data_IF_671433062442
#
_entry.id   IF_671433062442
#
_cell.length_a   1.000
_cell.length_b   1.000
_cell.length_c   1.000
_cell.angle_alpha   90.00
_cell.angle_beta   90.00
_cell.angle_gamma   90.00
#
_symmetry.space_group_name_H-M   'P 1'
#
loop_
_entity.id
_entity.type
_entity.pdbx_description
1 polymer ?
#
# COMPACT_ATOMS: atom_id res chain seq x y z
N UNK A 1 28.53 40.79 7.96
CA UNK A 1 28.52 39.64 8.28
C UNK A 1 27.79 38.70 6.45
N UNK A 2 28.83 38.00 6.09
CA UNK A 2 28.91 37.78 4.52
C UNK A 2 27.19 36.85 4.46
N UNK A 3 26.59 37.01 3.16
CA UNK A 3 25.60 35.99 3.13
C UNK A 3 25.87 34.35 2.43
N UNK A 4 27.10 34.44 2.11
CA UNK A 4 27.38 33.26 2.49
C UNK A 4 27.88 32.26 2.77
N UNK A 5 26.99 32.21 3.89
CA UNK A 5 27.85 31.21 4.99
C UNK A 5 26.95 29.97 5.05
N UNK A 6 25.05 30.55 4.28
CA UNK A 6 24.15 29.49 4.29
C UNK A 6 24.33 28.38 3.54
N UNK A 7 24.97 28.33 2.26
CA UNK A 7 25.09 27.25 1.42
C UNK A 7 25.83 25.80 1.67
N UNK A 8 26.55 25.83 2.79
CA UNK A 8 27.60 24.90 3.51
C UNK A 8 26.90 23.65 3.53
N UNK A 9 25.72 23.31 2.98
CA UNK A 9 25.26 21.37 3.56
C UNK A 9 24.55 21.30 2.10
N UNK A 10 24.41 21.67 0.64
CA UNK A 10 24.16 20.93 -0.18
C UNK A 10 25.46 20.14 -0.98
N UNK A 11 25.38 19.35 -1.04
CA UNK A 11 26.25 17.98 -1.43
C UNK A 11 26.15 18.52 -3.19
N UNK A 12 26.67 18.91 -4.37
CA UNK A 12 26.41 19.65 -5.72
C UNK A 12 26.06 18.09 -6.27
N UNK A 13 24.38 18.09 -5.97
CA UNK A 13 23.97 16.68 -7.21
C UNK A 13 24.33 17.37 -8.70
N UNK A 14 24.47 16.54 -9.31
CA UNK A 14 25.12 16.89 -10.54
C UNK A 14 24.01 17.25 -11.58
N UNK A 15 24.16 17.86 -12.43
CA UNK A 15 22.80 18.31 -13.20
C UNK A 15 22.45 16.54 -13.96
N UNK A 16 20.92 16.32 -13.72
CA UNK A 16 20.52 15.49 -14.63
C UNK A 16 20.90 15.68 -15.68
N UNK A 17 20.64 14.20 -16.63
CA UNK A 17 20.77 14.46 -17.85
C UNK A 17 19.76 13.89 -18.57
N UNK A 18 19.14 14.23 -19.34
CA UNK A 18 18.44 13.31 -20.07
C UNK A 18 18.68 12.28 -21.23
N UNK A 19 17.58 10.87 -20.85
CA UNK A 19 18.07 10.23 -21.51
C UNK A 19 16.26 9.79 -22.29
N UNK A 20 16.20 9.25 -23.54
CA UNK A 20 15.06 8.87 -24.23
C UNK A 20 14.14 7.80 -23.24
N UNK A 21 12.57 7.59 -23.14
CA UNK A 21 12.42 6.94 -21.59
C UNK A 21 11.08 6.65 -22.66
N UNK A 22 10.70 5.30 -22.35
CA UNK A 22 9.16 5.54 -22.48
C UNK A 22 8.05 5.80 -21.26
N UNK A 23 7.38 6.71 -21.81
CA UNK A 23 6.38 7.34 -20.53
C UNK A 23 5.75 6.20 -19.81
N UNK A 24 5.00 5.18 -20.52
CA UNK A 24 4.46 3.95 -20.18
C UNK A 24 5.17 3.16 -18.97
N UNK A 25 6.15 3.06 -19.39
CA UNK A 25 7.11 2.27 -18.29
C UNK A 25 7.54 3.27 -16.97
N UNK A 26 7.75 4.09 -17.10
CA UNK A 26 8.15 5.28 -16.16
C UNK A 26 6.47 5.27 -15.49
N UNK A 27 5.69 5.13 -15.57
CA UNK A 27 4.57 5.38 -14.93
C UNK A 27 4.52 4.55 -14.19
N UNK A 28 4.55 3.08 -14.66
CA UNK A 28 4.56 1.87 -13.70
C UNK A 28 5.71 1.89 -13.00
N UNK A 29 6.53 1.58 -13.61
CA UNK A 29 7.83 1.58 -12.59
C UNK A 29 7.94 2.74 -11.39
N UNK A 30 7.32 3.93 -11.11
CA UNK A 30 7.40 4.85 -10.17
C UNK A 30 5.97 4.09 -9.45
N UNK A 31 5.19 3.24 -9.81
CA UNK A 31 4.03 3.01 -9.16
C UNK A 31 5.05 1.75 -8.54
N UNK A 32 5.85 1.19 -9.05
CA UNK A 32 6.37 -0.20 -8.46
C UNK A 32 6.95 0.19 -6.85
N UNK A 33 7.55 1.49 -7.70
CA UNK A 33 8.75 2.18 -6.52
C UNK A 33 8.54 2.49 -5.58
N UNK A 34 7.06 3.26 -5.72
CA UNK A 34 6.11 3.33 -4.51
C UNK A 34 5.16 2.61 -3.52
N UNK A 35 5.01 1.19 -4.36
CA UNK A 35 4.79 0.55 -3.05
C UNK A 35 5.86 -0.07 -2.45
N UNK A 36 7.33 -0.40 -3.34
CA UNK A 36 8.03 -1.17 -2.71
C UNK A 36 8.66 -0.53 -1.35
N UNK A 37 8.36 0.95 -1.73
CA UNK A 37 8.86 2.24 -0.57
C UNK A 37 7.64 2.20 0.72
N UNK A 38 6.47 1.60 0.36
CA UNK A 38 5.73 1.66 1.53
C UNK A 38 5.78 0.66 2.51
N UNK A 39 5.95 -0.90 1.30
CA UNK A 39 6.41 -1.73 1.88
C UNK A 39 7.64 -1.74 2.94
N UNK A 40 8.81 -1.42 2.56
CA UNK A 40 9.91 -0.82 2.88
C UNK A 40 10.20 -0.02 4.46
N UNK A 41 8.91 0.99 4.31
CA UNK A 41 8.73 1.72 5.65
C UNK A 41 8.36 1.41 6.29
N UNK A 42 7.23 0.40 6.48
CA UNK A 42 6.40 -0.42 7.23
C UNK A 42 7.21 -1.67 8.17
N UNK A 43 8.35 -1.75 7.16
CA UNK A 43 9.23 -3.00 7.46
C UNK A 43 10.23 -2.22 8.47
N UNK A 44 10.78 -1.51 7.78
CA UNK A 44 11.41 -0.18 8.57
C UNK A 44 11.10 0.07 10.59
N UNK A 45 9.77 0.04 10.54
CA UNK A 45 8.92 0.57 11.96
C UNK A 45 9.02 -0.91 12.64
N UNK A 46 8.03 -1.77 11.71
CA UNK A 46 7.92 -3.14 12.65
C UNK A 46 9.32 -3.95 13.00
N UNK A 47 10.01 -4.21 12.33
CA UNK A 47 11.18 -4.59 12.29
C UNK A 47 12.58 -3.74 12.98
N UNK A 48 12.51 -2.31 13.55
CA UNK A 48 13.88 -1.25 13.95
C UNK A 48 14.54 -1.88 12.72
N UNK A 49 14.29 -2.06 11.74
CA UNK A 49 15.81 -2.02 11.00
C UNK A 49 16.08 -0.86 9.96
N UNK A 50 16.85 0.20 10.36
CA UNK A 50 17.02 1.39 9.88
C UNK A 50 17.75 1.46 7.97
N UNK A 51 18.00 0.16 7.73
CA UNK A 51 18.36 0.14 6.79
C UNK A 51 17.20 0.01 5.67
N UNK A 52 16.19 -0.16 5.92
CA UNK A 52 14.97 -0.58 5.15
C UNK A 52 14.54 1.05 4.71
N UNK A 53 14.85 1.93 5.86
CA UNK A 53 14.43 3.36 5.91
C UNK A 53 15.18 4.02 5.15
N UNK A 54 16.83 3.90 4.97
CA UNK A 54 17.72 4.22 4.47
C UNK A 54 17.50 3.97 2.89
N UNK A 55 16.96 2.46 2.31
CA UNK A 55 16.53 2.21 0.88
C UNK A 55 15.62 2.83 0.70
N UNK A 56 14.53 3.25 0.94
CA UNK A 56 13.22 4.01 0.81
C UNK A 56 14.46 5.41 0.53
N UNK A 57 14.91 6.36 1.21
CA UNK A 57 15.99 7.26 0.74
C UNK A 57 16.43 7.46 -0.47
N UNK A 58 17.30 6.43 -0.81
CA UNK A 58 17.78 5.82 -1.64
C UNK A 58 16.56 5.55 -3.23
N UNK A 59 15.77 5.39 -2.75
CA UNK A 59 14.46 4.61 -3.77
C UNK A 59 13.66 6.27 -4.54
N UNK A 60 13.46 7.14 -3.16
CA UNK A 60 13.26 8.46 -3.24
C UNK A 60 13.82 9.05 -4.52
N UNK A 61 15.17 8.93 -4.31
CA UNK A 61 16.21 9.75 -5.35
C UNK A 61 16.07 9.09 -7.09
N UNK A 62 15.62 7.99 -6.68
CA UNK A 62 15.70 7.12 -8.00
C UNK A 62 14.22 7.72 -8.57
N UNK A 63 13.24 7.91 -7.92
CA UNK A 63 11.79 8.66 -8.47
C UNK A 63 11.64 9.92 -9.07
N UNK A 64 12.89 10.70 -8.61
CA UNK A 64 12.73 11.95 -9.00
C UNK A 64 13.61 12.11 -10.01
N UNK A 65 14.72 11.06 -10.03
CA UNK A 65 15.13 10.95 -11.54
C UNK A 65 14.23 10.44 -12.77
N UNK A 66 13.62 9.50 -12.23
CA UNK A 66 12.40 8.90 -13.39
C UNK A 66 11.51 10.36 -13.51
N UNK A 67 11.23 10.74 -12.53
CA UNK A 67 9.97 11.98 -12.79
C UNK A 67 10.44 12.57 -13.61
N UNK A 68 12.23 13.09 -13.15
CA UNK A 68 12.53 14.32 -14.35
C UNK A 68 12.65 13.71 -15.93
N UNK A 69 12.85 12.49 -16.30
CA UNK A 69 12.77 12.10 -17.54
C UNK A 69 10.91 11.79 -17.95
N UNK A 70 9.96 11.30 -17.17
CA UNK A 70 9.51 11.24 -17.75
C UNK A 70 8.47 12.46 -17.74
N UNK A 71 8.86 13.78 -17.10
CA UNK A 71 8.48 15.09 -17.90
C UNK A 71 8.89 15.67 -18.78
N UNK A 72 10.47 15.68 -19.32
CA UNK A 72 10.67 15.99 -20.42
C UNK A 72 10.19 15.05 -21.66
N UNK A 73 10.28 14.00 -21.46
CA UNK A 73 9.76 12.85 -22.30
C UNK A 73 8.19 13.78 -23.00
N UNK A 74 7.14 13.79 -22.01
CA UNK A 74 6.09 14.36 -22.18
C UNK A 74 6.24 15.72 -23.34
N UNK A 75 7.31 16.57 -22.48
CA UNK A 75 7.47 17.97 -22.66
C UNK A 75 7.86 17.80 -24.40
N UNK A 76 8.35 16.63 -24.85
CA UNK A 76 9.41 17.05 -26.23
C UNK A 76 8.14 15.91 -27.21
N UNK A 77 7.30 15.14 -25.94
CA UNK A 77 5.45 14.31 -27.12
C UNK A 77 5.23 15.67 -27.52
N UNK A 78 5.03 16.65 -26.60
CA UNK A 78 3.81 17.41 -26.91
C UNK A 78 3.63 18.73 -28.22
N UNK A 79 2.62 18.62 -29.12
CA UNK A 79 2.74 18.91 -30.47
C UNK A 79 1.21 19.93 -30.31
N UNK A 80 1.47 20.92 -29.99
CA UNK A 80 0.34 22.04 -30.25
C UNK A 80 -0.73 22.01 -29.02
N UNK A 81 -1.59 22.83 -28.68
CA UNK A 81 -2.16 23.06 -27.61
C UNK A 81 -3.31 21.55 -26.87
N UNK A 82 -3.74 21.42 -28.14
CA UNK A 82 -4.59 19.78 -28.16
C UNK A 82 -4.01 18.86 -27.28
N UNK A 83 -2.68 18.39 -28.20
CA UNK A 83 -1.63 17.21 -27.18
C UNK A 83 -1.27 17.63 -25.70
N UNK A 84 -0.81 19.06 -25.45
CA UNK A 84 -0.61 19.35 -24.56
C UNK A 84 -1.24 19.25 -23.11
N UNK A 85 -2.85 19.26 -23.70
CA UNK A 85 -4.17 19.24 -22.89
C UNK A 85 -4.22 17.95 -22.54
N UNK A 86 -4.32 17.01 -23.78
CA UNK A 86 -3.99 15.40 -22.96
C UNK A 86 -3.19 14.68 -22.58
N UNK A 87 -1.65 15.33 -22.56
CA UNK A 87 -0.51 14.90 -21.89
C UNK A 87 -0.64 15.84 -20.70
N UNK A 88 -1.46 16.68 -20.05
CA UNK A 88 -1.65 17.03 -18.72
C UNK A 88 -1.73 16.36 -17.60
N UNK A 89 -2.72 15.09 -18.26
CA UNK A 89 -3.40 14.11 -17.22
C UNK A 89 -2.19 13.05 -16.69
N UNK A 90 -1.44 12.76 -18.16
CA UNK A 90 0.17 12.14 -17.86
C UNK A 90 0.85 12.73 -16.73
N UNK A 91 1.21 14.60 -16.60
CA UNK A 91 2.04 14.79 -16.04
C UNK A 91 1.59 14.64 -14.39
N UNK A 92 0.21 14.61 -14.20
CA UNK A 92 -0.52 14.68 -13.30
C UNK A 92 -0.20 13.44 -12.50
N UNK A 93 -0.76 12.36 -13.20
CA UNK A 93 -0.12 11.06 -12.74
C UNK A 93 1.33 10.74 -12.36
N UNK A 94 2.18 11.30 -13.25
CA UNK A 94 3.44 11.09 -12.68
C UNK A 94 3.73 12.26 -11.21
N UNK A 95 3.21 12.99 -11.18
CA UNK A 95 3.59 13.96 -10.23
C UNK A 95 3.24 13.17 -8.82
N UNK A 96 1.73 12.86 -8.71
CA UNK A 96 0.77 12.74 -8.10
C UNK A 96 1.38 10.58 -7.40
N UNK A 97 1.76 9.89 -8.22
CA UNK A 97 2.53 8.82 -8.12
C UNK A 97 4.07 8.84 -7.12
N UNK A 98 4.67 10.03 -7.49
CA UNK A 98 5.80 10.37 -6.99
C UNK A 98 5.62 10.99 -5.16
N UNK A 99 4.19 11.78 -5.26
CA UNK A 99 3.62 12.51 -3.98
C UNK A 99 3.44 10.72 -3.14
N UNK A 100 3.18 9.90 -3.51
CA UNK A 100 2.80 8.79 -3.04
C UNK A 100 3.86 7.99 -1.53
N UNK A 101 5.19 8.02 -3.29
CA UNK A 101 6.39 7.93 -2.35
C UNK A 101 7.13 9.51 -1.35
N UNK A 102 6.89 10.33 -1.53
CA UNK A 102 7.20 10.80 -0.21
C UNK A 102 6.43 10.62 0.90
N UNK A 103 5.05 10.49 1.00
CA UNK A 103 4.55 9.53 2.22
C UNK A 103 5.53 8.51 2.85
N UNK A 104 5.42 7.56 1.92
CA UNK A 104 6.51 6.59 2.40
C UNK A 104 8.06 6.98 3.15
N UNK A 105 8.89 7.74 2.35
CA UNK A 105 9.73 8.31 3.39
C UNK A 105 9.79 9.01 4.75
N UNK A 106 8.85 9.68 4.57
CA UNK A 106 8.03 10.36 5.68
C UNK A 106 7.59 9.13 6.62
N UNK A 107 7.05 8.13 6.28
CA UNK A 107 7.19 6.59 7.42
C UNK A 107 8.76 6.16 7.62
N UNK A 108 9.25 6.06 7.03
CA UNK A 108 10.90 5.16 6.92
C UNK A 108 11.52 6.15 7.61
N UNK A 109 11.21 7.82 7.51
CA UNK A 109 12.22 8.51 9.02
C UNK A 109 11.63 8.61 10.18
N UNK A 110 10.65 8.06 10.38
CA UNK A 110 10.52 7.75 12.08
C UNK A 110 11.16 6.82 12.82
N UNK A 111 11.67 5.84 11.97
CA UNK A 111 12.63 4.55 12.06
C UNK A 111 14.35 5.26 12.50
N UNK A 112 14.14 6.36 11.19
CA UNK A 112 15.78 6.37 10.69
C UNK A 112 16.13 7.54 11.28
N UNK A 113 15.02 8.55 12.00
CA UNK A 113 15.60 9.34 12.90
C UNK A 113 15.13 9.30 14.37
N UNK A 114 14.93 7.79 14.67
CA UNK A 114 14.60 7.92 15.84
C UNK A 114 13.35 8.62 16.58
N UNK A 115 12.65 8.64 15.53
CA UNK A 115 11.23 9.97 16.44
C UNK A 115 10.62 9.40 17.48
N UNK A 116 10.80 7.36 17.60
CA UNK A 116 9.75 6.45 18.42
C UNK A 116 8.11 6.59 18.21
N UNK A 117 7.81 5.62 18.32
CA UNK A 117 6.04 4.55 18.41
C UNK A 117 6.32 4.20 19.67
N UNK A 118 5.03 4.01 20.38
CA UNK A 118 4.44 2.85 21.26
C UNK A 118 4.69 1.77 20.72
N UNK A 119 4.90 0.70 21.57
CA UNK A 119 5.29 -0.61 21.39
C UNK A 119 3.92 -1.40 20.88
N UNK A 120 2.70 -1.18 21.58
CA UNK A 120 1.07 -1.55 21.45
C UNK A 120 1.26 -1.28 20.21
N UNK A 121 1.58 -0.42 19.25
CA UNK A 121 1.45 0.06 17.87
C UNK A 121 2.33 -1.53 16.87
N UNK A 122 3.10 -1.92 16.96
CA UNK A 122 3.66 -3.03 16.41
C UNK A 122 3.10 -4.32 16.75
N UNK A 123 2.52 -4.42 17.18
CA UNK A 123 1.66 -5.27 17.19
C UNK A 123 0.21 -5.53 16.57
N UNK A 124 -0.30 -4.71 15.92
CA UNK A 124 -1.25 -4.67 14.86
C UNK A 124 -0.88 -4.29 13.70
N UNK A 125 0.81 -4.24 13.19
CA UNK A 125 0.81 -4.43 11.51
C UNK A 125 0.35 -5.76 11.07
N UNK A 126 -0.17 -6.37 11.76
CA UNK A 126 -0.64 -7.54 10.96
C UNK A 126 -1.47 -8.25 10.46
N UNK A 127 -2.72 -6.97 10.82
CA UNK A 127 -4.12 -6.16 10.63
C UNK A 127 -3.68 -5.13 9.23
N UNK A 128 -2.81 -4.67 8.43
CA UNK A 128 -2.83 -4.35 7.12
C UNK A 128 -2.88 -5.11 6.25
N UNK A 129 -2.97 -4.26 5.16
CA UNK A 129 -3.76 -5.04 4.00
C UNK A 129 -2.40 -6.52 3.66
N UNK A 130 -1.57 -6.80 3.76
CA UNK A 130 -0.76 -7.65 3.97
C UNK A 130 0.06 -7.59 4.98
N UNK A 131 0.40 -9.11 5.56
CA UNK A 131 1.08 -9.24 6.60
C UNK A 131 2.24 -9.28 6.35
N UNK A 132 3.20 -8.64 7.19
CA UNK A 132 4.81 -8.59 7.19
C UNK A 132 5.50 -9.22 7.97
N UNK A 133 6.28 -10.15 7.68
CA UNK A 133 7.10 -10.80 8.57
C UNK A 133 8.83 -10.70 8.55
N UNK A 134 9.31 -11.27 9.69
CA UNK A 134 10.82 -11.35 9.07
C UNK A 134 11.15 -12.69 10.05
N UNK A 135 12.25 -13.50 9.80
CA UNK A 135 12.97 -14.60 9.92
C UNK A 135 14.03 -14.92 9.68
N UNK A 136 14.50 -15.75 10.28
CA UNK A 136 16.06 -15.92 9.81
C UNK A 136 16.11 -17.56 9.52
N UNK A 137 16.49 -17.85 8.41
CA UNK A 137 16.60 -19.42 7.97
C UNK A 137 17.22 -20.27 8.82
N UNK A 138 16.99 -21.14 9.55
CA UNK A 138 17.50 -21.86 10.97
C UNK A 138 18.60 -23.25 9.21
N UNK A 139 19.69 -23.81 10.04
CA UNK A 139 20.19 -24.63 9.56
C UNK A 139 19.47 -25.40 8.30
N UNK A 140 18.76 -26.53 9.36
CA UNK A 140 18.24 -27.49 9.01
C UNK A 140 16.37 -27.29 8.56
N UNK A 141 16.39 -25.98 7.69
CA UNK A 141 15.44 -25.29 7.42
C UNK A 141 15.01 -26.23 6.06
N UNK A 142 13.82 -26.49 5.58
CA UNK A 142 13.50 -26.81 4.03
C UNK A 142 13.49 -26.01 3.36
N UNK A 143 13.71 -24.73 3.84
CA UNK A 143 14.35 -23.41 2.85
C UNK A 143 15.90 -23.08 2.59
N UNK A 144 16.10 -23.79 2.67
CA UNK A 144 17.90 -24.34 2.33
C UNK A 144 18.49 -24.48 0.96
N UNK A 145 18.54 -23.72 0.31
CA UNK A 145 19.21 -24.45 -1.30
C UNK A 145 17.76 -24.19 -1.79
N UNK A 146 16.32 -23.53 -1.16
CA UNK A 146 15.64 -23.39 -2.29
C UNK A 146 15.38 -21.75 -2.89
N UNK A 147 15.19 -22.37 -4.55
CA UNK A 147 14.87 -20.39 -4.88
C UNK A 147 13.95 -19.53 -4.46
N UNK A 148 13.91 -18.45 -4.37
CA UNK A 148 13.09 -17.56 -4.01
C UNK A 148 11.63 -17.86 -4.63
N UNK A 149 11.46 -17.84 -5.92
CA UNK A 149 10.44 -18.36 -6.56
C UNK A 149 9.76 -19.12 -6.07
N UNK A 150 10.29 -20.13 -5.91
CA UNK A 150 9.53 -21.73 -5.18
C UNK A 150 9.12 -21.45 -3.71
N UNK A 151 9.68 -21.16 -3.22
CA UNK A 151 9.40 -20.66 -2.12
C UNK A 151 7.72 -19.27 -1.85
N UNK A 152 7.99 -18.29 -2.75
CA UNK A 152 6.90 -17.47 -3.02
C UNK A 152 5.81 -18.53 -3.54
N UNK A 153 5.77 -19.37 -4.08
CA UNK A 153 4.82 -20.15 -4.91
C UNK A 153 4.37 -21.35 -4.03
N UNK A 154 5.16 -21.95 -3.25
CA UNK A 154 4.54 -22.85 -2.64
C UNK A 154 3.28 -22.25 -0.69
N UNK A 155 4.04 -21.33 -0.70
CA UNK A 155 3.80 -20.74 0.66
C UNK A 155 2.81 -19.32 0.16
N UNK A 156 2.21 -18.77 -0.85
CA UNK A 156 2.17 -17.36 -0.77
C UNK A 156 2.38 -16.16 -0.57
N UNK A 157 3.67 -16.23 0.14
CA UNK A 157 4.19 -14.84 0.90
C UNK A 157 5.46 -14.54 -0.69
N UNK A 158 5.34 -13.16 -0.37
CA UNK A 158 6.11 -12.50 -1.55
C UNK A 158 7.58 -12.01 -1.06
N UNK A 159 9.26 -12.92 -1.15
CA UNK A 159 10.07 -12.41 -0.56
C UNK A 159 10.69 -10.48 -0.96
N UNK A 160 10.25 -10.06 0.25
CA UNK A 160 10.90 -8.52 -0.18
C UNK A 160 12.22 -7.94 -0.13
N UNK A 161 13.51 -8.95 1.02
CA UNK A 161 14.16 -8.23 1.10
C UNK A 161 14.88 -9.43 1.63
N UNK A 162 16.22 -9.66 1.53
CA UNK A 162 17.13 -10.79 1.88
C UNK A 162 18.58 -10.11 2.63
N UNK A 163 18.71 -10.48 4.21
CA UNK A 163 20.06 -10.08 4.46
C UNK A 163 20.83 -11.60 4.53
N UNK A 164 21.60 -11.80 4.01
CA UNK A 164 22.30 -12.41 3.76
C UNK A 164 23.30 -12.99 5.09
N UNK A 165 23.61 -14.27 5.66
CA UNK A 165 24.69 -14.27 6.26
C UNK A 165 25.94 -13.85 6.93
N UNK A 166 26.46 -12.66 5.86
CA UNK A 166 27.67 -11.83 5.43
C UNK A 166 27.30 -10.38 6.28
N UNK A 167 25.82 -10.12 6.13
CA UNK A 167 25.07 -8.58 6.29
C UNK A 167 24.64 -8.26 5.06
N UNK A 168 25.11 -8.48 3.77
CA UNK A 168 24.36 -7.86 2.73
C UNK A 168 23.04 -8.05 2.55
N UNK A 169 22.36 -6.80 2.06
CA UNK A 169 20.85 -7.00 1.62
C UNK A 169 20.94 -6.61 0.48
N UNK A 170 19.28 -7.68 -0.10
CA UNK A 170 19.11 -7.33 -1.02
C UNK A 170 17.77 -7.39 -1.46
N UNK A 171 17.37 -6.35 -1.97
CA UNK A 171 15.99 -5.62 -1.98
C UNK A 171 14.83 -6.11 -3.09
N UNK A 172 13.96 -6.26 -3.20
CA UNK A 172 13.28 -7.06 -3.83
C UNK A 172 14.43 -7.94 -4.75
N UNK A 173 14.21 -9.24 -4.29
CA UNK A 173 15.18 -10.66 -4.72
C UNK A 173 14.40 -10.89 -6.14
N UNK A 174 15.10 -10.93 -6.64
CA UNK A 174 15.17 -12.12 -8.46
C UNK A 174 14.64 -13.36 -8.07
N UNK A 175 13.81 -13.85 -8.67
CA UNK A 175 13.28 -15.67 -7.84
C UNK A 175 14.28 -16.35 -8.47
N UNK A 176 15.44 -16.61 -8.89
CA UNK A 176 16.26 -17.51 -8.90
C UNK A 176 17.14 -17.30 -7.61
N UNK A 177 17.28 -16.05 -7.15
CA UNK A 177 18.34 -16.20 -6.08
C UNK A 177 17.72 -17.38 -5.16
N UNK A 178 18.74 -18.42 -4.68
CA UNK A 178 18.83 -18.92 -3.82
C UNK A 178 19.51 -18.90 -2.15
N UNK A 179 18.20 -19.58 -1.36
CA UNK A 179 17.78 -19.13 0.14
C UNK A 179 19.04 -20.25 0.80
N UNK A 180 20.01 -19.57 2.10
CA UNK A 180 20.90 -20.01 2.44
C UNK A 180 20.64 -20.44 4.20
N UNK A 181 21.25 -21.30 4.91
CA UNK A 181 20.92 -20.74 6.50
C UNK A 181 21.75 -19.76 6.70
N UNK A 182 20.92 -19.36 7.83
CA UNK A 182 21.28 -17.81 8.49
C UNK A 182 21.04 -16.58 7.57
N UNK A 183 20.41 -16.73 6.39
CA UNK A 183 19.73 -15.90 5.63
C UNK A 183 18.42 -15.12 6.47
N UNK A 184 18.03 -13.64 6.59
CA UNK A 184 17.13 -13.28 6.75
C UNK A 184 16.49 -12.60 5.87
N UNK A 185 14.81 -13.71 6.23
CA UNK A 185 14.42 -13.22 5.07
C UNK A 185 12.98 -12.26 5.12
N UNK A 186 12.55 -10.90 4.81
CA UNK A 186 11.51 -10.33 4.78
C UNK A 186 10.75 -10.44 3.96
N UNK A 187 8.69 -11.38 3.73
CA UNK A 187 8.13 -11.58 3.46
C UNK A 187 7.01 -10.75 3.61
N UNK A 188 6.22 -10.48 2.42
CA UNK A 188 4.47 -9.84 2.41
C UNK A 188 3.77 -10.65 1.97
N UNK A 189 2.58 -10.84 2.85
CA UNK A 189 1.49 -11.16 2.06
C UNK A 189 0.09 -11.74 2.55
N UNK A 190 -0.80 -12.56 2.32
CA UNK A 190 -1.92 -12.94 3.24
C UNK A 190 -1.67 -12.98 4.45
N UNK A 191 -2.76 -13.09 5.64
CA UNK A 191 -2.28 -13.46 6.81
C UNK A 191 -2.61 -14.93 6.97
N UNK A 192 -3.13 -15.50 6.36
CA UNK A 192 -3.36 -16.70 6.31
C UNK A 192 -2.26 -17.55 5.60
N UNK A 193 -1.46 -16.82 4.71
CA UNK A 193 -0.56 -17.59 4.35
C UNK A 193 0.95 -17.12 5.06
N UNK A 194 0.72 -17.29 6.15
CA UNK A 194 1.67 -17.00 7.40
C UNK A 194 2.25 -18.14 8.12
N UNK A 195 1.42 -18.45 8.18
CA UNK A 195 1.54 -20.07 9.13
C UNK A 195 2.56 -21.06 8.12
N UNK A 196 1.87 -21.07 6.75
CA UNK A 196 2.77 -22.37 5.67
C UNK A 196 4.10 -21.65 5.53
N UNK A 197 4.16 -20.25 5.23
CA UNK A 197 5.53 -19.46 4.66
C UNK A 197 6.51 -19.89 6.20
N UNK A 198 6.22 -19.66 7.79
CA UNK A 198 6.99 -19.50 8.84
C UNK A 198 7.47 -21.40 9.39
N UNK A 199 6.47 -22.19 8.86
CA UNK A 199 6.45 -23.53 8.77
C UNK A 199 7.64 -24.24 7.62
N UNK A 200 7.46 -23.24 6.69
CA UNK A 200 8.35 -23.50 5.64
C UNK A 200 9.76 -22.99 6.22
N UNK A 201 9.85 -21.86 6.51
CA UNK A 201 11.49 -21.23 6.36
C UNK A 201 11.91 -21.74 7.84
N UNK A 202 10.95 -22.31 8.70
CA UNK A 202 11.51 -22.06 10.01
C UNK A 202 11.61 -23.25 11.16
N UNK A 203 10.32 -24.06 9.95
CA UNK A 203 9.81 -25.41 10.87
C UNK A 203 9.23 -24.94 11.83
N UNK A 204 8.82 -24.20 12.18
CA UNK A 204 7.57 -24.04 13.41
C UNK A 204 6.82 -22.77 13.04
N UNK A 205 5.54 -22.02 13.38
CA UNK A 205 4.94 -21.00 13.73
C UNK A 205 4.24 -20.61 14.59
N UNK A 206 4.99 -18.90 15.10
CA UNK A 206 4.49 -18.30 16.45
C UNK A 206 3.38 -17.98 16.37
N UNK A 207 2.45 -17.93 17.03
CA UNK A 207 1.21 -17.53 17.08
C UNK A 207 1.21 -16.13 17.61
N UNK A 208 0.75 -14.75 16.86
CA UNK A 208 0.78 -13.40 17.00
C UNK A 208 -0.24 -13.54 18.94
N UNK A 209 0.25 -12.53 19.64
CA UNK A 209 -0.60 -12.68 20.56
C UNK A 209 -1.64 -11.72 20.19
N UNK A 210 -2.86 -12.19 20.97
CA UNK A 210 -4.30 -11.66 20.74
C UNK A 210 -4.32 -10.00 21.00
N UNK A 211 -5.04 -9.29 20.17
CA UNK A 211 -5.16 -7.92 20.91
C UNK A 211 -5.78 -7.45 22.12
N UNK A 212 -6.74 -9.07 22.46
CA UNK A 212 -6.85 -8.77 23.76
C UNK A 212 -6.01 -9.22 24.91
N UNK A 213 -5.23 -9.66 24.74
CA UNK A 213 -3.75 -9.30 25.54
C UNK A 213 -2.87 -8.68 25.57
N UNK A 214 -3.23 -7.35 25.01
CA UNK A 214 -2.75 -6.08 25.12
C UNK A 214 -2.90 -5.09 26.10
N UNK A 215 -3.07 -5.00 27.42
CA UNK A 215 -3.34 -4.33 28.39
C UNK A 215 -2.82 -2.92 28.35
N UNK A 216 -3.91 -2.11 27.44
CA UNK A 216 -3.40 -1.11 27.28
C UNK A 216 -4.94 -0.30 27.89
N UNK A 217 -4.07 1.17 27.98
CA UNK A 217 -5.63 2.34 27.92
C UNK A 217 -6.24 2.39 27.25
N UNK A 218 -7.90 2.48 27.11
CA UNK A 218 -8.44 2.43 26.23
C UNK A 218 -8.44 3.31 25.14
N UNK A 219 -7.71 4.63 25.62
CA UNK A 219 -7.26 5.77 24.64
C UNK A 219 -6.42 5.62 23.55
N UNK A 220 -5.26 4.79 23.88
CA UNK A 220 -4.01 3.60 23.40
C UNK A 220 -4.70 3.00 22.23
N UNK A 221 -5.91 2.25 22.79
CA UNK A 221 -6.79 1.29 21.94
C UNK A 221 -7.39 2.17 20.81
N UNK A 222 -7.76 3.08 20.86
CA UNK A 222 -9.08 3.84 20.14
C UNK A 222 -7.40 4.59 19.27
N UNK A 223 -7.02 5.04 19.54
CA UNK A 223 -5.57 5.95 18.69
C UNK A 223 -5.52 4.65 17.58
N UNK A 224 -4.76 3.42 18.23
CA UNK A 224 -4.20 2.75 17.52
C UNK A 224 -4.90 1.89 16.36
N UNK A 225 -6.68 1.52 16.78
CA UNK A 225 -7.58 1.37 16.11
C UNK A 225 -7.61 2.41 14.91
N UNK A 226 -7.75 3.64 15.17
CA UNK A 226 -8.20 4.98 14.09
C UNK A 226 -6.98 4.74 13.09
N UNK A 227 -5.13 4.74 13.72
CA UNK A 227 -4.40 4.80 13.00
C UNK A 227 -4.11 3.60 11.92
N UNK A 228 -4.86 2.08 11.89
CA UNK A 228 -4.72 0.99 11.42
C UNK A 228 -5.63 1.19 10.44
N UNK A 229 -7.04 1.77 10.85
CA UNK A 229 -7.93 2.24 9.78
C UNK A 229 -7.53 3.63 8.85
N UNK A 230 -6.85 4.09 9.00
CA UNK A 230 -5.87 5.15 8.41
C UNK A 230 -4.97 4.48 7.27
N UNK A 231 -3.84 4.40 7.90
CA UNK A 231 -3.32 3.23 7.02
C UNK A 231 -3.50 2.48 5.85
N UNK A 232 -4.88 1.85 6.51
CA UNK A 232 -5.32 0.61 5.20
C UNK A 232 -6.92 1.50 4.38
N UNK A 233 -6.63 2.65 4.68
CA UNK A 233 -7.55 3.63 3.65
C UNK A 233 -6.75 4.17 2.99
N UNK A 234 -5.57 4.75 3.45
CA UNK A 234 -4.59 5.29 2.50
C UNK A 234 -3.78 4.42 1.41
N UNK A 235 -3.18 2.94 1.68
CA UNK A 235 -3.18 1.83 0.86
C UNK A 235 -4.54 1.54 -0.23
N UNK A 236 -5.47 1.20 0.54
CA UNK A 236 -6.53 1.21 -0.64
C UNK A 236 -6.97 2.14 -1.71
N UNK A 237 -6.42 3.32 -1.50
CA UNK A 237 -6.72 4.50 -1.54
C UNK A 237 -5.84 5.08 -3.16
N UNK A 238 -4.60 4.36 -3.00
CA UNK A 238 -3.89 3.80 -4.05
C UNK A 238 -4.27 3.31 -5.59
N UNK A 239 -4.64 2.00 -4.88
CA UNK A 239 -4.73 1.26 -5.64
C UNK A 239 -6.31 1.27 -6.65
N UNK A 240 -7.40 2.03 -6.03
CA UNK A 240 -8.10 2.39 -6.55
C UNK A 240 -8.75 3.65 -7.31
N UNK A 241 -7.10 4.66 -7.22
CA UNK A 241 -6.63 5.38 -8.14
C UNK A 241 -6.46 5.36 -9.33
N UNK A 242 -5.96 4.10 -9.11
CA UNK A 242 -4.98 3.72 -10.52
C UNK A 242 -5.62 2.89 -11.24
N UNK A 243 -6.77 2.06 -10.34
CA UNK A 243 -7.59 1.65 -11.40
C UNK A 243 -8.67 2.15 -11.47
N UNK A 244 -9.00 3.31 -11.12
CA UNK A 244 -10.31 4.48 -11.72
C UNK A 244 -9.76 4.54 -13.19
N UNK A 245 -8.48 5.40 -13.08
CA UNK A 245 -7.95 5.83 -14.56
C UNK A 245 -7.51 4.49 -15.70
N UNK A 246 -7.08 3.70 -14.86
CA UNK A 246 -7.11 2.23 -16.21
C UNK A 246 -8.42 2.01 -16.42
N UNK A 247 -9.28 2.04 -15.82
CA UNK A 247 -11.05 1.59 -16.68
C UNK A 247 -11.33 1.79 -16.98
N UNK A 248 -11.56 3.35 -16.58
CA UNK A 248 -12.27 5.03 -16.84
C UNK A 248 -13.46 4.50 -15.82
N UNK A 249 -13.26 4.57 -14.50
CA UNK A 249 -14.25 4.10 -13.53
C UNK A 249 -14.67 4.96 -12.74
N UNK A 250 -15.69 5.83 -12.95
CA UNK A 250 -15.54 7.53 -12.40
C UNK A 250 -16.38 7.13 -10.35
N UNK A 251 -17.25 5.76 -10.96
CA UNK A 251 -18.07 5.12 -9.34
C UNK A 251 -16.28 5.29 -8.13
N UNK A 252 -15.21 4.33 -9.03
CA UNK A 252 -14.42 4.38 -8.23
C UNK A 252 -13.41 5.35 -7.97
N UNK A 253 -13.39 6.48 -8.73
CA UNK A 253 -12.57 7.57 -8.42
C UNK A 253 -13.62 8.41 -7.26
N UNK A 254 -14.97 8.48 -7.27
CA UNK A 254 -15.69 8.97 -6.16
C UNK A 254 -15.44 8.30 -5.08
N UNK A 255 -14.93 7.15 -4.84
CA UNK A 255 -14.95 6.41 -3.53
C UNK A 255 -13.49 6.49 -3.46
N UNK A 256 -12.39 7.11 -3.97
CA UNK A 256 -11.65 7.77 -3.70
C UNK A 256 -11.26 8.71 -2.76
N UNK A 257 -12.22 9.91 -3.43
CA UNK A 257 -12.66 10.88 -2.99
C UNK A 257 -12.83 10.87 -1.85
N UNK A 258 -14.10 10.32 -1.67
CA UNK A 258 -14.76 9.61 -0.14
C UNK A 258 -14.05 9.01 0.91
N UNK A 259 -12.69 8.19 0.46
CA UNK A 259 -11.77 8.07 1.06
C UNK A 259 -11.28 9.47 1.75
N UNK A 260 -10.42 10.23 1.19
CA UNK A 260 -9.74 11.32 1.43
C UNK A 260 -10.60 12.13 2.53
N UNK A 261 -11.99 12.18 2.02
CA UNK A 261 -12.66 12.93 3.22
C UNK A 261 -12.73 12.32 4.44
N UNK A 262 -12.49 11.03 4.13
CA UNK A 262 -12.93 10.26 5.70
C UNK A 262 -11.71 10.11 6.42
N UNK A 263 -10.81 10.14 5.89
CA UNK A 263 -9.29 10.69 6.60
C UNK A 263 -8.66 11.34 7.27
N UNK A 264 -9.44 12.57 6.28
CA UNK A 264 -9.27 13.95 6.90
C UNK A 264 -10.11 14.12 8.23
N UNK A 265 -11.35 13.19 8.59
CA UNK A 265 -11.94 13.17 9.67
C UNK A 265 -10.88 12.31 11.05
N UNK A 266 -10.94 11.48 10.43
CA UNK A 266 -9.88 10.47 11.42
C UNK A 266 -8.95 11.04 12.02
N UNK A 267 -7.55 12.08 11.12
CA UNK A 267 -6.87 12.40 11.23
C UNK A 267 -7.25 13.63 12.91
N UNK A 268 -8.24 14.51 12.21
CA UNK A 268 -8.83 15.14 13.09
C UNK A 268 -8.88 14.47 14.64
N UNK A 269 -9.65 13.41 14.41
CA UNK A 269 -10.35 12.57 15.44
C UNK A 269 -9.16 11.95 16.24
N UNK A 270 -8.00 11.39 16.04
CA UNK A 270 -6.74 10.94 16.20
C UNK A 270 -5.83 11.78 16.96
N UNK A 271 -5.86 13.40 16.40
CA UNK A 271 -4.94 13.81 17.18
C UNK A 271 -5.62 14.69 18.35
N UNK A 272 -6.84 14.59 18.38
CA UNK A 272 -7.57 14.87 19.96
C UNK A 272 -7.17 13.54 20.57
N UNK A 273 -7.24 12.60 20.19
CA UNK A 273 -6.90 11.44 21.53
C UNK A 273 -5.29 11.49 21.53
N UNK A 274 -4.48 12.00 20.78
CA UNK A 274 -3.61 11.83 20.80
C UNK A 274 -2.91 12.87 22.07
N UNK A 275 -3.67 13.83 22.27
CA UNK A 275 -3.15 15.74 22.48
C UNK A 275 -3.83 14.62 24.04
N UNK A 276 -4.82 14.57 24.55
CA UNK A 276 -5.56 13.90 25.65
C UNK A 276 -4.82 12.40 25.96
N UNK A 277 -4.18 11.65 25.42
CA UNK A 277 -3.70 10.86 25.91
C UNK A 277 -2.11 11.25 26.17
N UNK A 278 -1.29 12.41 25.60
CA UNK A 278 -0.27 13.10 26.32
C UNK A 278 -0.56 13.64 27.33
N UNK A 279 -1.49 13.36 28.20
CA UNK A 279 -1.34 14.04 29.60
C UNK A 279 -1.28 12.34 30.58
N UNK A 280 -1.15 11.21 30.26
CA UNK A 280 -1.38 9.98 30.81
C UNK A 280 0.05 9.52 30.37
N UNK A 281 0.89 9.56 29.32
CA UNK A 281 1.86 8.58 28.46
C UNK A 281 3.14 9.58 29.55
N UNK A 282 4.08 7.97 29.71
CA UNK A 282 5.36 8.95 30.86
C UNK A 282 6.28 9.24 29.35
N UNK A 283 6.55 9.01 28.09
CA UNK A 283 6.68 9.17 27.28
C UNK A 283 6.37 9.80 26.05
N UNK A 284 6.17 11.64 26.23
CA UNK A 284 5.32 12.05 25.07
C UNK A 284 6.33 12.01 23.54
N UNK A 285 7.35 11.88 23.36
CA UNK A 285 7.94 12.17 22.77
C UNK A 285 7.84 10.84 21.58
N UNK A 286 7.41 9.67 21.87
CA UNK A 286 7.24 8.86 21.45
C UNK A 286 5.55 8.83 20.61
N UNK A 287 4.70 9.69 20.99
CA UNK A 287 3.31 9.94 20.08
C UNK A 287 3.85 10.60 18.71
N UNK A 288 5.04 11.40 18.73
CA UNK A 288 5.59 12.06 17.69
C UNK A 288 5.71 10.89 16.17
N UNK A 289 6.09 10.06 16.73
CA UNK A 289 5.78 8.74 15.63
C UNK A 289 4.34 8.58 14.90
N UNK A 290 3.14 8.49 16.04
CA UNK A 290 1.88 8.34 15.41
C UNK A 290 1.63 9.42 14.90
N UNK A 291 1.83 10.63 15.09
CA UNK A 291 1.35 12.04 14.06
C UNK A 291 1.89 11.82 12.46
N UNK A 292 3.13 11.38 12.37
CA UNK A 292 4.23 11.40 11.79
C UNK A 292 3.55 10.14 10.58
N UNK A 293 2.66 8.89 11.20
CA UNK A 293 2.14 7.66 10.51
C UNK A 293 0.43 8.43 9.87
N UNK A 294 0.09 9.30 10.78
CA UNK A 294 -1.05 9.97 10.60
C UNK A 294 -1.03 10.71 9.28
N UNK A 295 0.02 11.70 8.99
CA UNK A 295 0.18 12.31 8.06
C UNK A 295 0.59 11.93 6.93
N UNK A 296 1.45 11.05 6.89
CA UNK A 296 1.92 10.04 5.85
C UNK A 296 0.77 9.61 5.16
N UNK A 297 -0.34 8.94 5.74
CA UNK A 297 -1.41 8.30 5.30
C UNK A 297 -2.25 9.45 4.71
N UNK A 298 -2.68 10.43 5.49
CA UNK A 298 -3.47 11.54 4.27
C UNK A 298 -2.18 12.02 3.18
N UNK A 299 -1.03 12.23 3.44
CA UNK A 299 -0.25 12.66 2.06
C UNK A 299 -0.64 11.73 0.91
N UNK A 300 -0.21 10.46 1.41
CA UNK A 300 -0.81 9.26 0.27
C UNK A 300 -1.90 9.11 -0.14
N UNK A 301 -3.66 9.52 0.60
CA UNK A 301 -4.48 10.12 0.20
C UNK A 301 -5.14 11.22 -0.95
N UNK A 302 -4.02 12.04 -0.46
CA UNK A 302 -4.05 13.66 -1.10
C UNK A 302 -3.66 13.14 -2.86
N UNK A 303 -2.83 12.01 -2.72
CA UNK A 303 -1.90 12.16 -4.05
C UNK A 303 -2.66 10.85 -5.00
N UNK A 304 -3.79 10.03 -4.09
CA UNK A 304 -4.35 9.16 -4.62
C UNK A 304 -5.44 9.98 -5.09
N UNK A 305 -6.51 11.07 -4.84
CA UNK A 305 -7.63 11.32 -5.01
C UNK A 305 -6.97 12.46 -6.31
N UNK A 306 -5.74 13.53 -5.86
CA UNK A 306 -5.09 13.82 -7.55
C UNK A 306 -4.82 12.76 -8.39
N UNK A 307 -4.66 11.77 -8.35
CA UNK A 307 -5.04 10.80 -9.68
C UNK A 307 -6.61 10.36 -10.14
N UNK A 308 -6.97 10.44 -9.21
CA UNK A 308 -8.64 9.99 -9.64
C UNK A 308 -9.43 11.36 -9.80
N UNK A 309 -9.18 12.52 -9.58
CA UNK A 309 -9.61 13.68 -9.48
C UNK A 309 -9.60 14.01 -11.30
N UNK A 310 -8.61 13.31 -11.99
CA UNK A 310 -8.59 13.17 -13.09
C UNK A 310 -9.58 13.30 -13.69
N UNK A 311 -10.41 11.68 -13.52
CA UNK A 311 -11.78 11.77 -13.51
C UNK A 311 -12.80 12.28 -13.63
N UNK A 312 -12.82 13.07 -12.44
CA UNK A 312 -14.12 13.74 -12.14
C UNK A 312 -13.77 15.22 -12.49
N UNK A 313 -12.44 15.91 -12.35
CA UNK A 313 -12.53 17.16 -13.58
C UNK A 313 -12.84 17.27 -14.83
N UNK A 314 -12.84 15.48 -15.42
CA UNK A 314 -13.08 15.97 -16.67
C UNK A 314 -12.20 15.71 -17.78
N UNK A 315 -11.16 15.81 -17.18
CA UNK A 315 -9.61 16.49 -17.74
C UNK A 315 -9.37 14.90 -18.81
N UNK A 316 -8.95 14.86 -19.81
CA UNK A 316 -8.51 13.65 -20.99
C UNK A 316 -8.09 12.79 -20.64
N UNK A 317 -8.65 11.65 -20.20
CA UNK A 317 -7.50 10.57 -20.57
C UNK A 317 -6.29 10.82 -21.56
N UNK A 318 -4.82 10.84 -21.83
CA UNK A 318 -4.11 10.35 -22.66
C UNK A 318 -4.09 8.73 -23.16
N UNK A 319 -4.39 8.37 -24.07
CA UNK A 319 -4.16 6.88 -24.04
C UNK A 319 -3.24 5.99 -24.10
N UNK A 320 -2.12 6.79 -23.50
CA UNK A 320 -0.91 5.76 -23.16
C UNK A 320 -1.06 5.63 -21.78
N UNK A 321 -2.06 6.16 -20.81
CA UNK A 321 -2.33 5.81 -19.30
C UNK A 321 -3.06 4.46 -19.17
N UNK A 322 -3.72 4.19 -20.54
CA UNK A 322 -4.69 2.84 -20.02
C UNK A 322 -3.91 1.62 -20.64
N UNK A 323 -2.69 1.68 -21.12
CA UNK A 323 -1.75 1.01 -21.75
C UNK A 323 -0.24 0.92 -20.01
N UNK A 324 -0.52 2.25 -19.66
CA UNK A 324 1.06 2.41 -19.10
C UNK A 324 0.62 1.27 -17.72
N UNK A 325 -0.33 0.83 -17.04
CA UNK A 325 -0.79 0.81 -15.68
C UNK A 325 -1.50 -0.68 -15.86
N UNK A 326 -1.16 -0.95 -17.36
CA UNK A 326 -1.93 -2.54 -17.77
C UNK A 326 -0.99 -3.91 -17.46
N UNK A 327 -0.26 -3.53 -16.21
CA UNK A 327 0.79 -4.53 -16.29
C UNK A 327 0.05 -6.09 -16.06
N UNK A 328 -0.86 -5.79 -14.82
CA UNK A 328 -1.70 -7.03 -14.56
C UNK A 328 -2.92 -6.81 -14.93
N UNK A 329 -3.51 -8.21 -15.58
CA UNK A 329 -5.03 -7.81 -15.71
C UNK A 329 -5.71 -8.54 -14.21
N UNK A 330 -5.52 -7.84 -13.37
CA UNK A 330 -6.14 -7.54 -12.13
C UNK A 330 -6.89 -6.36 -12.33
N UNK A 331 -8.32 -6.42 -11.75
CA UNK A 331 -9.14 -5.33 -11.45
C UNK A 331 -9.61 -5.20 -10.31
N UNK A 332 -10.00 -3.93 -9.88
CA UNK A 332 -10.61 -3.46 -8.71
C UNK A 332 -12.33 -2.87 -9.08
N UNK A 333 -13.03 -3.60 -8.36
CA UNK A 333 -14.48 -3.32 -8.69
C UNK A 333 -14.92 -2.97 -7.70
N UNK A 334 -16.26 -1.49 -7.42
CA UNK A 334 -16.87 -1.43 -6.70
C UNK A 334 -18.15 -2.30 -6.67
N UNK A 335 -19.10 -2.83 -6.09
CA UNK A 335 -20.43 -3.27 -6.30
C UNK A 335 -21.15 -2.86 -5.13
N UNK A 336 -22.19 -2.44 -5.21
CA UNK A 336 -23.18 -2.56 -4.29
C UNK A 336 -24.41 -3.49 -4.76
N UNK A 337 -24.30 -4.65 -3.40
CA UNK A 337 -25.43 -5.59 -3.25
C UNK A 337 -26.48 -4.98 -3.53
N UNK A 338 -27.37 -5.82 -4.87
CA UNK A 338 -28.87 -5.83 -5.11
C UNK A 338 -29.58 -6.34 -3.61
N UNK A 339 -31.09 -5.74 -3.37
CA UNK A 339 -31.72 -6.68 -2.82
C UNK A 339 -32.21 -8.30 -3.65
N UNK A 340 -32.39 -9.35 -3.00
CA UNK A 340 -32.86 -10.75 -3.53
C UNK A 340 -31.16 -10.98 -4.51
N UNK A 341 -30.09 -10.68 -4.42
CA UNK A 341 -29.23 -11.03 -5.02
C UNK A 341 -28.52 -12.52 -4.33
N UNK A 342 -27.32 -13.37 -5.37
CA UNK A 342 -26.99 -14.38 -4.72
C UNK A 342 -26.34 -14.38 -3.26
N UNK A 343 -25.77 -12.89 -3.54
CA UNK A 343 -24.78 -12.35 -2.09
C UNK A 343 -25.55 -12.02 -1.04
N UNK A 344 -26.79 -11.58 -1.47
CA UNK A 344 -27.90 -10.90 0.22
C UNK A 344 -28.15 -12.35 0.91
N UNK A 345 -27.47 -12.15 2.17
CA UNK A 345 -28.12 -12.86 3.33
C UNK A 345 -26.80 -13.83 3.53
N UNK A 346 -25.90 -13.93 2.51
CA UNK A 346 -25.15 -15.05 3.03
C UNK A 346 -23.65 -15.04 3.20
N UNK A 347 -22.96 -15.30 3.82
CA UNK A 347 -21.40 -15.40 4.53
C UNK A 347 -20.39 -15.76 3.20
N UNK A 348 -19.32 -15.03 3.34
CA UNK A 348 -18.36 -15.03 2.11
C UNK A 348 -18.01 -15.89 1.95
N UNK A 349 -17.65 -16.84 2.95
CA UNK A 349 -17.61 -18.42 2.57
C UNK A 349 -18.21 -19.13 2.37
N UNK A 350 -19.69 -18.88 2.51
CA UNK A 350 -20.83 -19.98 2.12
C UNK A 350 -20.50 -19.59 0.46
N UNK A 351 -19.99 -19.20 -0.17
CA UNK A 351 -20.34 -18.73 -1.31
C UNK A 351 -19.07 -18.75 -2.19
N UNK A 352 -17.55 -19.64 -1.31
CA UNK A 352 -16.52 -19.83 -1.60
C UNK A 352 -16.02 -18.15 -2.93
N UNK A 353 -16.40 -17.19 -3.03
CA UNK A 353 -16.39 -16.20 -4.02
C UNK A 353 -15.18 -16.12 -4.45
N UNK A 354 -13.73 -16.47 -3.87
CA UNK A 354 -12.82 -16.16 -4.36
C UNK A 354 -12.41 -17.11 -5.31
N UNK A 355 -12.76 -18.37 -4.88
CA UNK A 355 -12.67 -19.30 -5.50
C UNK A 355 -13.72 -19.72 -6.62
N UNK A 356 -14.84 -19.37 -6.65
CA UNK A 356 -15.96 -19.32 -8.05
C UNK A 356 -15.66 -18.14 -8.89
N UNK A 357 -15.05 -17.37 -8.20
CA UNK A 357 -14.70 -16.10 -9.43
C UNK A 357 -13.36 -15.36 -9.28
N UNK A 358 -12.63 -15.91 -8.59
CA UNK A 358 -11.13 -15.55 -9.00
C UNK A 358 -11.24 -14.02 -8.12
N UNK A 359 -12.12 -13.47 -7.91
CA UNK A 359 -12.45 -11.93 -6.66
C UNK A 359 -12.37 -12.39 -5.45
N UNK A 360 -10.99 -11.29 -4.71
CA UNK A 360 -11.10 -11.68 -3.28
C UNK A 360 -11.68 -10.13 -3.07
N UNK A 361 -12.77 -10.06 -2.09
CA UNK A 361 -13.08 -9.14 -1.31
C UNK A 361 -12.20 -8.47 -0.38
N UNK A 362 -11.63 -7.14 -1.00
CA UNK A 362 -10.73 -6.43 -0.02
C UNK A 362 -11.18 -5.41 0.68
N UNK A 363 -12.44 -4.74 0.68
CA UNK A 363 -13.43 -3.93 1.65
C UNK A 363 -14.54 -4.10 1.22
N UNK A 364 -15.19 -3.72 2.84
CA UNK A 364 -16.99 -4.13 2.74
C UNK A 364 -17.49 -2.46 3.38
N UNK A 365 -18.38 -2.24 2.87
CA UNK A 365 -18.93 -0.93 3.84
C UNK A 365 -20.68 -1.06 3.80
N UNK A 366 -20.78 -1.13 5.32
CA UNK A 366 -22.32 -0.85 5.27
C UNK A 366 -22.89 0.58 4.65
N UNK A 367 -24.09 0.72 4.10
CA UNK A 367 -24.60 2.03 3.57
C UNK A 367 -24.84 2.66 4.88
N UNK A 368 -24.93 2.26 5.94
CA UNK A 368 -24.91 3.44 7.43
C UNK A 368 -23.87 3.35 8.20
N UNK A 369 -22.48 2.72 8.09
CA UNK A 369 -20.92 2.72 8.48
C UNK A 369 -20.45 4.07 8.37
N UNK A 370 -20.17 4.16 9.45
CA UNK A 370 -18.88 5.10 9.15
C UNK A 370 -17.81 4.26 8.64
N UNK A 371 -17.30 3.54 9.39
CA UNK A 371 -15.93 2.32 9.45
C UNK A 371 -16.00 1.40 8.50
N UNK A 372 -15.06 1.29 7.18
CA UNK A 372 -15.13 0.40 6.51
C UNK A 372 -14.70 -1.12 7.04
N UNK A 373 -14.86 -1.93 6.69
CA UNK A 373 -14.28 -3.39 7.29
C UNK A 373 -13.22 -3.83 6.08
N UNK A 374 -12.04 -4.54 6.29
CA UNK A 374 -11.54 -4.58 5.76
C UNK A 374 -11.00 -5.95 5.64
N UNK A 375 -10.57 -6.56 4.56
CA UNK A 375 -10.24 -7.86 4.80
C UNK A 375 -11.39 -9.13 5.42
N UNK A 376 -12.81 -9.08 5.01
CA UNK A 376 -13.74 -9.72 5.59
C UNK A 376 -13.32 -11.32 5.53
N UNK A 377 -13.36 -11.64 7.24
CA UNK A 377 -13.44 -13.32 6.91
C UNK A 377 -14.67 -14.02 6.39
N UNK A 378 -14.35 -15.32 6.24
CA UNK A 378 -15.54 -16.10 5.66
C UNK A 378 -16.67 -16.22 6.27
N UNK A 379 -16.99 -16.03 7.50
CA UNK A 379 -17.63 -16.12 8.38
C UNK A 379 -19.10 -14.66 8.29
N UNK A 380 -18.02 -13.51 7.54
CA UNK A 380 -19.04 -12.29 7.55
C UNK A 380 -19.86 -12.70 6.61
N UNK A 381 -21.46 -12.01 7.00
CA UNK A 381 -22.30 -11.70 6.37
C UNK A 381 -22.65 -10.40 5.40
N UNK A 382 -22.52 -11.29 3.92
CA UNK A 382 -23.47 -9.97 3.19
C UNK A 382 -24.56 -9.56 3.30
N UNK A 383 -25.18 -8.27 3.00
CA UNK A 383 -26.07 -7.53 3.15
C UNK A 383 -27.06 -6.84 1.78
N UNK A 384 -28.40 -6.75 1.46
CA UNK A 384 -28.27 -5.92 0.38
C UNK A 384 -27.89 -4.50 0.85
N UNK A 385 -27.69 -3.82 -0.36
CA UNK A 385 -27.06 -2.05 0.12
C UNK A 385 -25.67 -2.70 0.69
N UNK A 386 -25.24 -3.70 0.89
CA UNK A 386 -23.72 -3.26 1.07
C UNK A 386 -22.92 -2.77 0.14
N UNK A 387 -21.58 -2.41 0.04
CA UNK A 387 -20.60 -1.84 -0.97
C UNK A 387 -19.23 -2.69 -0.88
N UNK A 388 -19.32 -3.68 -1.96
CA UNK A 388 -18.04 -4.52 -1.56
C UNK A 388 -16.93 -3.48 -2.38
N UNK A 389 -15.71 -3.66 -2.45
CA UNK A 389 -14.36 -3.42 -3.02
C UNK A 389 -13.86 -5.00 -3.16
N UNK A 390 -13.89 -5.76 -4.46
CA UNK A 390 -13.36 -6.32 -5.10
C UNK A 390 -11.91 -6.52 -5.73
N UNK A 391 -11.13 -7.37 -5.67
CA UNK A 391 -9.61 -7.51 -6.59
C UNK A 391 -9.72 -8.65 -7.19
N UNK A 392 -8.76 -8.57 -8.18
CA UNK A 392 -8.59 -10.28 -8.82
C UNK A 392 -8.76 -9.92 -10.55
N UNK A 393 -8.61 -11.24 -11.39
CA UNK A 393 -8.49 -10.77 -12.52
C UNK A 393 -9.67 -10.86 -13.31
N UNK A 394 -9.94 -9.63 -14.17
CA UNK A 394 -11.11 -9.19 -15.20
C UNK A 394 -11.99 -10.09 -15.56
N UNK A 395 -11.62 -11.24 -15.87
CA UNK A 395 -12.82 -12.71 -16.02
C UNK A 395 -13.52 -12.99 -15.33
N UNK A 396 -13.36 -12.58 -13.72
CA UNK A 396 -13.95 -12.98 -12.31
C UNK A 396 -14.83 -11.45 -12.13
N UNK A 397 -14.90 -9.96 -12.86
CA UNK A 397 -15.55 -9.43 -12.44
C UNK A 397 -16.97 -9.60 -12.94
N UNK A 398 -17.29 -9.81 -14.30
CA UNK A 398 -18.71 -9.90 -14.53
C UNK A 398 -19.43 -11.15 -13.44
N UNK A 399 -18.11 -12.40 -13.16
CA UNK A 399 -18.96 -13.46 -12.69
C UNK A 399 -19.79 -12.59 -11.18
N UNK A 400 -18.68 -11.79 -10.60
CA UNK A 400 -19.12 -11.02 -8.90
C UNK A 400 -20.05 -10.26 -9.14
N UNK A 401 -20.28 -9.72 -10.30
CA UNK A 401 -21.15 -8.74 -10.29
C UNK A 401 -22.16 -9.26 -10.72
N UNK A 402 -22.41 -9.95 -11.07
CA UNK A 402 -24.07 -10.92 -11.85
C UNK A 402 -23.91 -12.04 -10.86
N UNK A 403 -23.16 -12.06 -9.45
CA UNK A 403 -23.94 -12.43 -7.93
C UNK A 403 -24.58 -11.42 -7.23
N UNK A 404 -23.61 -10.84 -7.34
CA UNK A 404 -24.04 -9.52 -6.58
C UNK A 404 -25.25 -8.89 -6.86
N UNK A 405 -26.03 -8.71 -8.64
CA UNK A 405 -26.96 -7.98 -8.82
C UNK A 405 -27.72 -8.74 -9.18
N UNK A 406 -27.65 -9.97 -9.61
CA UNK A 406 -28.68 -11.00 -9.93
C UNK A 406 -28.60 -10.51 -11.83
N UNK A 407 -28.22 -9.76 -12.27
CA UNK A 407 -27.99 -8.80 -13.74
C UNK A 407 -26.73 -9.39 -14.77
N UNK A 408 -27.40 -10.31 -15.94
CA UNK A 408 -26.03 -10.37 -16.86
C UNK A 408 -25.70 -9.05 -17.31
N UNK A 409 -24.62 -8.40 -17.30
CA UNK A 409 -23.88 -7.34 -18.17
C UNK A 409 -23.18 -7.42 -19.11
#
# INVERSE_FOLDING_TARGET
MNYNALVMGMKKSGRLKYKPVNVKEIIAEIRNTAELMLDLAYSSILFKEKHFGEEVIELEKKIDEMIFMGRVSVMLAARGIEEVQNLASVLQIIDSSAHISYGAVDLAKINVSDIGIPSAFLHTFHLIEETLTSLIVPEKSKAVKISVQKIENVTGMRIIAIKTSTGKWTINPVGDIIIYANDRLIAKGPFEALEEFEVFCTGKHEAFPSLSELNEPKILRHIRETLTEMMMLSLLSIDLAYSSVIFNTKGIAEEVAAIEDKLEILRSELEDHILRYAKIVENVLELRGLLRIASASEKISDASKDIADILLSGIGLHPILLYAIKESDEVITRIEIEEESQLDGKSIGELDIEVETGMNIIALKKPRAVKWQFYPKGDHKLEAADIIIAKGLKEGDNKLRKLATGKDM
#
